data_IF_799343144719
#
_entry.id   IF_799343144719
#
_cell.length_a   1.000
_cell.length_b   1.000
_cell.length_c   1.000
_cell.angle_alpha   90.00
_cell.angle_beta   90.00
_cell.angle_gamma   90.00
#
_symmetry.space_group_name_H-M   'P 1'
#
loop_
_entity.id
_entity.type
_entity.pdbx_description
1 polymer ?
#
# COMPACT_ATOMS: atom_id res chain seq x y z
N UNK A 1 -2.42 24.38 4.12
CA UNK A 1 -1.67 24.56 5.58
C UNK A 1 -2.97 24.95 6.80
N UNK A 2 -3.09 24.11 7.81
CA UNK A 2 -3.79 24.09 8.60
C UNK A 2 -3.48 25.65 9.44
N UNK A 3 -4.79 26.32 9.96
CA UNK A 3 -3.90 27.52 10.72
C UNK A 3 -3.58 26.92 12.25
N UNK A 4 -4.34 25.74 12.92
CA UNK A 4 -2.94 25.45 14.14
C UNK A 4 -1.99 24.94 13.46
N UNK A 5 -1.84 24.24 12.55
CA UNK A 5 -0.12 23.66 12.14
C UNK A 5 0.93 25.04 12.36
N UNK A 6 -0.04 26.35 11.48
CA UNK A 6 1.03 27.55 11.64
C UNK A 6 1.14 28.36 13.30
N UNK A 7 0.05 27.83 14.04
CA UNK A 7 0.13 27.83 15.43
C UNK A 7 1.37 27.31 16.25
N UNK A 8 1.75 25.84 16.00
CA UNK A 8 2.51 24.98 16.47
C UNK A 8 3.66 25.06 16.32
N UNK A 9 4.40 25.54 14.50
CA UNK A 9 4.90 25.83 14.03
C UNK A 9 5.60 27.13 14.62
N UNK A 10 4.74 28.43 14.88
CA UNK A 10 5.32 29.37 15.72
C UNK A 10 6.15 29.23 17.02
N UNK A 11 5.08 28.70 17.63
CA UNK A 11 5.27 28.11 19.21
C UNK A 11 6.54 27.41 19.04
N UNK A 12 6.83 26.40 18.47
CA UNK A 12 8.25 25.96 18.22
C UNK A 12 9.59 26.50 17.82
N UNK A 13 9.46 27.44 16.90
CA UNK A 13 10.20 28.45 16.26
C UNK A 13 10.73 29.57 17.61
N UNK A 14 9.58 29.78 18.30
CA UNK A 14 10.10 30.91 19.55
C UNK A 14 11.34 30.14 20.67
N UNK A 15 11.79 29.05 20.26
CA UNK A 15 12.39 28.07 21.16
C UNK A 15 13.75 27.52 20.67
N UNK A 16 15.15 27.72 21.00
CA UNK A 16 16.04 27.39 20.76
C UNK A 16 16.99 26.23 21.27
N UNK A 17 17.88 25.76 20.70
CA UNK A 17 18.56 24.49 21.37
C UNK A 17 17.73 23.21 22.03
N UNK A 18 17.91 23.00 23.30
CA UNK A 18 17.37 21.57 23.92
C UNK A 18 15.86 21.51 24.31
N UNK A 19 15.42 23.28 24.35
CA UNK A 19 13.74 23.25 24.06
C UNK A 19 13.40 23.20 23.08
N UNK A 20 13.79 23.60 21.95
CA UNK A 20 13.26 23.26 20.65
C UNK A 20 13.07 21.87 20.38
N UNK A 21 14.30 21.32 20.82
CA UNK A 21 14.31 19.67 20.61
C UNK A 21 13.67 18.67 20.92
N UNK A 22 12.68 19.34 22.57
CA UNK A 22 12.50 18.73 23.49
C UNK A 22 10.77 18.53 23.29
N UNK A 23 10.72 20.42 22.23
CA UNK A 23 9.39 19.76 21.56
C UNK A 23 8.94 19.68 20.68
N UNK A 24 9.82 19.56 19.86
CA UNK A 24 9.69 18.92 18.47
C UNK A 24 9.70 17.04 18.68
N UNK A 25 10.20 16.52 19.94
CA UNK A 25 10.44 15.13 20.19
C UNK A 25 9.03 14.77 20.80
N UNK A 26 8.57 15.87 21.73
CA UNK A 26 6.94 16.00 22.28
C UNK A 26 5.88 15.70 21.13
N UNK A 27 6.05 16.22 20.18
CA UNK A 27 5.09 16.65 19.08
C UNK A 27 5.00 15.54 18.64
N UNK A 28 6.45 14.56 18.36
CA UNK A 28 6.63 13.30 17.76
C UNK A 28 5.88 12.42 18.26
N UNK A 29 6.21 12.58 19.76
CA UNK A 29 6.05 11.45 20.51
C UNK A 29 4.67 11.36 20.51
N UNK A 30 3.72 12.63 20.65
CA UNK A 30 2.31 12.42 20.68
C UNK A 30 1.24 12.02 19.40
N UNK A 31 2.01 12.45 18.28
CA UNK A 31 1.46 12.73 16.85
C UNK A 31 1.59 10.81 16.41
N UNK A 32 2.60 10.05 17.36
CA UNK A 32 3.04 8.50 16.92
C UNK A 32 1.63 7.99 17.68
N UNK A 33 1.30 8.58 18.79
CA UNK A 33 -0.02 8.01 19.74
C UNK A 33 -1.45 7.68 18.66
N UNK A 34 -1.70 8.58 18.03
CA UNK A 34 -2.35 8.71 17.25
C UNK A 34 -2.67 8.23 15.81
N UNK A 35 -1.06 8.12 15.56
CA UNK A 35 -1.23 7.80 13.78
C UNK A 35 -0.93 6.32 13.84
N UNK A 36 -0.28 5.72 14.64
CA UNK A 36 -0.40 4.18 15.37
C UNK A 36 -1.75 3.29 16.42
N UNK A 37 -2.55 4.40 16.81
CA UNK A 37 -3.32 3.63 17.30
C UNK A 37 -4.22 2.32 16.11
N UNK A 38 -5.17 1.82 17.04
CA UNK A 38 -5.81 0.83 16.38
C UNK A 38 -6.95 1.54 15.45
N UNK A 39 -7.10 2.50 14.97
CA UNK A 39 -7.76 3.07 13.82
C UNK A 39 -7.39 2.48 12.74
N UNK A 40 -8.36 2.51 11.76
CA UNK A 40 -7.64 2.50 9.97
C UNK A 40 -7.22 3.84 9.42
N UNK A 41 -5.79 3.46 9.14
CA UNK A 41 -4.66 4.53 8.45
C UNK A 41 -5.58 4.67 7.21
N UNK A 42 -6.14 6.26 7.47
CA UNK A 42 -6.59 6.77 5.96
C UNK A 42 -5.81 8.33 5.81
N UNK A 43 -6.68 9.29 4.76
CA UNK A 43 -6.35 10.07 4.58
C UNK A 43 -5.85 11.21 5.54
N UNK A 44 -6.71 11.53 6.58
CA UNK A 44 -6.44 12.28 7.84
C UNK A 44 -5.53 11.99 8.37
N UNK A 45 -4.89 10.89 8.45
CA UNK A 45 -3.58 9.98 9.32
C UNK A 45 -2.35 10.60 8.88
N UNK A 46 -2.59 10.82 7.45
CA UNK A 46 -1.57 11.08 6.06
C UNK A 46 -1.03 12.65 6.11
N UNK A 47 -2.46 13.59 6.20
CA UNK A 47 -2.51 14.69 6.66
C UNK A 47 -1.73 15.05 7.62
N UNK A 48 -1.76 14.28 8.93
CA UNK A 48 -0.93 14.83 10.00
C UNK A 48 0.51 14.34 9.79
N UNK A 49 0.66 13.13 8.90
CA UNK A 49 2.72 13.23 8.60
C UNK A 49 2.69 14.31 7.78
N UNK A 50 1.97 14.85 6.93
CA UNK A 50 2.29 15.70 5.57
C UNK A 50 2.69 16.76 6.64
N UNK A 51 2.07 17.70 7.66
CA UNK A 51 2.19 18.61 8.82
C UNK A 51 3.14 18.46 9.44
N UNK A 52 3.31 17.41 9.85
CA UNK A 52 4.76 16.99 10.75
C UNK A 52 5.67 17.20 9.79
N UNK A 53 5.72 16.56 8.39
CA UNK A 53 7.37 16.65 7.57
C UNK A 53 7.52 18.25 7.41
N UNK A 54 6.48 18.89 7.93
CA UNK A 54 6.86 20.56 7.48
C UNK A 54 7.57 21.32 8.76
N UNK A 55 7.54 20.53 10.02
CA UNK A 55 8.24 20.68 11.49
C UNK A 55 9.27 19.93 11.29
N UNK A 56 9.21 18.75 11.14
CA UNK A 56 10.80 17.74 11.36
C UNK A 56 10.78 17.50 9.75
N UNK A 57 11.86 17.26 9.33
CA UNK A 57 12.34 17.28 8.04
C UNK A 57 13.39 16.22 8.60
N UNK A 58 13.67 15.41 9.24
CA UNK A 58 14.92 14.18 9.58
C UNK A 58 14.10 12.96 9.56
N UNK A 59 13.07 13.01 10.44
CA UNK A 59 12.91 11.85 10.81
C UNK A 59 11.35 11.49 10.26
N UNK A 60 11.30 12.41 9.51
CA UNK A 60 9.63 12.55 8.80
C UNK A 60 9.77 11.27 8.12
N UNK A 61 10.33 10.47 7.18
CA UNK A 61 10.09 9.40 6.53
C UNK A 61 10.32 7.85 7.01
N UNK A 62 10.65 8.28 7.96
CA UNK A 62 11.03 6.87 9.41
C UNK A 62 9.53 6.87 9.51
N UNK A 63 8.88 7.79 10.40
CA UNK A 63 7.44 8.47 10.69
C UNK A 63 6.29 7.48 9.54
N UNK A 64 6.61 8.49 8.90
CA UNK A 64 6.24 7.66 7.30
C UNK A 64 6.10 6.41 6.78
N UNK A 65 7.09 5.50 7.02
CA UNK A 65 7.48 4.15 6.74
C UNK A 65 6.57 3.26 8.38
N UNK A 66 6.27 3.60 9.33
CA UNK A 66 6.09 3.06 10.56
C UNK A 66 4.46 3.34 10.42
N UNK A 67 3.85 4.71 9.47
CA UNK A 67 2.36 4.40 9.16
C UNK A 67 1.80 3.91 8.57
N UNK A 68 2.75 3.69 7.26
CA UNK A 68 2.79 2.96 6.16
C UNK A 68 2.44 0.99 6.24
N UNK A 69 3.65 0.67 7.72
CA UNK A 69 3.82 -0.55 8.29
C UNK A 69 2.53 -0.79 8.37
N UNK A 70 1.77 -0.23 10.08
CA UNK A 70 0.96 -0.16 10.28
C UNK A 70 -0.69 -0.32 9.34
N UNK A 71 -0.34 0.44 8.10
CA UNK A 71 -1.63 0.19 6.94
C UNK A 71 -1.66 -1.16 6.45
N UNK A 72 -0.20 -1.60 5.97
CA UNK A 72 0.29 -3.18 5.70
C UNK A 72 -0.78 -3.90 6.91
N UNK A 73 -0.35 -3.71 7.90
CA UNK A 73 -0.91 -4.94 8.56
C UNK A 73 -2.56 -4.79 8.65
N UNK A 74 -3.06 -3.78 8.85
CA UNK A 74 -4.59 -3.66 8.63
C UNK A 74 -5.34 -4.37 7.26
N UNK A 75 -4.51 -4.02 5.93
CA UNK A 75 -4.86 -4.45 4.84
C UNK A 75 -4.33 -6.73 5.32
N UNK A 76 -3.06 -6.79 5.52
CA UNK A 76 -3.04 -8.31 5.90
C UNK A 76 -4.25 -8.81 6.79
N UNK A 77 -4.60 -8.23 7.68
CA UNK A 77 -6.40 -8.50 8.40
C UNK A 77 -7.15 -8.97 7.55
N UNK A 78 -7.37 -7.93 6.61
CA UNK A 78 -8.60 -7.92 5.43
C UNK A 78 -8.54 -9.23 4.55
N UNK A 79 -7.29 -9.24 3.97
CA UNK A 79 -6.74 -10.59 3.28
C UNK A 79 -7.39 -12.01 3.74
N UNK A 80 -6.81 -11.85 4.81
CA UNK A 80 -7.21 -13.27 5.73
C UNK A 80 -8.26 -12.91 6.16
N UNK A 81 -9.02 -12.29 6.39
CA UNK A 81 -10.88 -12.57 6.68
C UNK A 81 -11.77 -12.66 5.47
N UNK A 82 -10.98 -12.38 4.05
CA UNK A 82 -12.17 -12.36 3.68
C UNK A 82 -11.72 -13.99 2.18
N UNK A 83 -9.97 -13.91 2.33
CA UNK A 83 -9.64 -15.10 1.56
C UNK A 83 -10.15 -16.25 1.89
N UNK A 84 -11.06 -16.45 1.04
CA UNK A 84 -11.42 -18.24 1.31
C UNK A 84 -10.93 -19.14 0.25
N UNK A 85 -10.48 -18.65 -1.08
CA UNK A 85 -9.88 -19.70 -1.91
C UNK A 85 -8.76 -20.67 -1.66
N UNK A 86 -8.49 -21.46 -2.56
CA UNK A 86 -7.94 -22.56 -2.03
C UNK A 86 -6.88 -22.14 -3.53
N UNK A 87 -6.12 -21.39 -3.69
CA UNK A 87 -4.99 -20.95 -5.25
C UNK A 87 -4.21 -22.03 -6.02
N UNK A 88 -3.90 -23.77 -5.01
CA UNK A 88 -3.37 -24.52 -5.36
C UNK A 88 -4.37 -25.64 -6.41
N UNK A 89 -5.37 -25.34 -6.39
CA UNK A 89 -6.26 -26.22 -7.20
C UNK A 89 -6.40 -25.98 -8.24
N UNK A 90 -6.74 -26.88 -9.24
CA UNK A 90 -7.33 -26.89 -10.72
C UNK A 90 -8.53 -26.40 -10.57
N UNK A 91 -9.12 -24.99 -11.31
CA UNK A 91 -10.08 -24.69 -11.73
C UNK A 91 -10.77 -24.38 -13.22
N UNK A 92 -11.89 -24.11 -13.46
CA UNK A 92 -11.76 -23.95 -15.27
C UNK A 92 -11.74 -22.38 -15.55
N UNK A 93 -12.75 -22.02 -14.20
CA UNK A 93 -12.91 -20.55 -14.76
C UNK A 93 -12.66 -19.55 -14.12
N UNK A 94 -11.91 -18.67 -14.76
CA UNK A 94 -11.72 -17.24 -13.74
C UNK A 94 -12.50 -16.66 -13.66
N UNK A 95 -13.44 -15.79 -12.48
CA UNK A 95 -14.26 -14.94 -12.50
C UNK A 95 -14.33 -13.35 -12.31
N UNK A 96 -14.92 -12.65 -11.81
CA UNK A 96 -14.49 -11.40 -11.62
C UNK A 96 -12.93 -11.24 -10.53
N UNK A 97 -13.18 -9.57 -10.20
CA UNK A 97 -11.81 -9.40 -9.14
C UNK A 97 -12.47 -9.85 -7.90
N UNK A 98 -11.50 -9.99 -6.67
CA UNK A 98 -12.51 -10.98 -5.64
C UNK A 98 -12.91 -9.48 -4.59
N UNK A 99 -13.66 -9.24 -3.58
CA UNK A 99 -13.82 -8.58 -3.21
C UNK A 99 -12.83 -8.12 -1.99
N UNK A 100 -11.82 -8.98 -1.64
CA UNK A 100 -10.61 -8.15 -0.58
C UNK A 100 -9.99 -7.52 -1.55
N UNK A 101 -9.78 -7.87 -2.95
CA UNK A 101 -8.58 -6.57 -3.57
C UNK A 101 -9.58 -5.27 -4.14
N UNK A 102 -10.70 -5.91 -4.28
CA UNK A 102 -11.59 -4.30 -4.77
C UNK A 102 -11.82 -3.51 -3.29
N UNK A 103 -12.10 -4.07 -2.49
CA UNK A 103 -11.95 -3.56 -1.25
C UNK A 103 -10.15 -2.43 -1.06
N UNK A 104 -9.35 -3.31 -1.42
CA UNK A 104 -7.61 -2.54 -0.67
C UNK A 104 -7.98 -1.50 -1.89
N UNK A 105 -8.42 -1.28 -3.37
CA UNK A 105 -8.12 -0.95 -4.29
C UNK A 105 -9.09 0.87 -4.16
N UNK A 106 -10.39 0.71 -3.52
CA UNK A 106 -11.29 1.65 -3.10
C UNK A 106 -10.44 1.88 -1.25
N UNK A 107 -9.68 1.16 -0.73
CA UNK A 107 -9.63 2.00 0.20
C UNK A 107 -8.02 2.85 -0.30
N UNK A 108 -7.66 2.36 -1.08
CA UNK A 108 -6.18 3.20 -1.27
C UNK A 108 -6.04 4.56 -2.00
N UNK A 109 -7.82 4.40 -2.45
CA UNK A 109 -8.45 5.66 -3.36
C UNK A 109 -8.69 6.59 -2.45
N UNK A 110 -9.25 6.14 -1.72
CA UNK A 110 -9.60 7.09 -0.36
C UNK A 110 -8.77 7.77 0.51
N UNK A 111 -7.42 7.07 0.54
CA UNK A 111 -6.43 7.21 1.75
C UNK A 111 -5.36 7.98 1.12
N UNK A 112 -4.71 7.72 -0.41
CA UNK A 112 -4.01 8.68 -1.02
C UNK A 112 -4.35 9.58 -1.80
N UNK A 113 -3.88 11.02 -1.80
CA UNK A 113 -3.99 11.74 -2.81
C UNK A 113 -3.09 11.51 -3.92
N UNK A 114 -3.81 11.66 -5.16
CA UNK A 114 -2.31 11.24 -6.12
C UNK A 114 -2.21 11.94 -7.16
N UNK A 115 -2.77 13.31 -6.64
CA UNK A 115 -2.15 14.86 -7.06
C UNK A 115 -1.57 15.47 -6.85
N UNK A 116 -0.93 15.30 -5.22
CA UNK A 116 0.36 15.67 -3.88
C UNK A 116 1.33 15.48 -4.37
N UNK A 117 2.53 16.00 -4.77
CA UNK A 117 4.34 15.11 -4.33
C UNK A 117 4.19 14.66 -3.04
N UNK A 118 3.56 14.42 -1.83
CA UNK A 118 3.76 14.20 -0.75
C UNK A 118 2.49 12.36 -0.76
N UNK A 119 1.33 12.76 -1.11
CA UNK A 119 1.04 11.63 -1.42
C UNK A 119 1.20 10.53 -2.42
N UNK A 120 1.56 10.94 -3.62
CA UNK A 120 2.21 10.27 -4.25
C UNK A 120 3.37 9.31 -3.85
N UNK A 121 4.77 10.09 -3.23
CA UNK A 121 5.82 9.25 -2.34
C UNK A 121 5.23 8.40 -1.79
N UNK A 122 4.02 9.20 -0.51
CA UNK A 122 3.50 8.20 0.47
C UNK A 122 2.61 6.61 -0.51
N UNK A 123 2.11 6.71 -1.64
CA UNK A 123 1.63 5.58 -2.42
C UNK A 123 2.91 4.94 -2.85
N UNK A 124 3.81 5.48 -3.53
CA UNK A 124 4.74 4.80 -3.86
C UNK A 124 5.12 3.87 -3.24
N UNK A 125 5.77 4.30 -2.32
CA UNK A 125 6.56 3.37 -0.38
C UNK A 125 5.07 2.67 -0.06
N UNK A 126 4.20 3.12 -0.17
CA UNK A 126 2.74 1.92 0.25
C UNK A 126 2.96 0.46 -0.71
N UNK A 127 2.55 1.00 -2.17
CA UNK A 127 3.00 0.08 -3.21
C UNK A 127 3.78 -0.99 -2.95
N UNK A 128 5.57 -0.93 -2.68
CA UNK A 128 6.42 -1.37 -2.63
C UNK A 128 6.22 -2.02 -1.28
N UNK A 129 5.59 -1.92 -0.34
CA UNK A 129 5.45 -2.89 0.98
C UNK A 129 4.25 -3.21 0.72
N UNK A 130 3.16 -3.08 0.25
CA UNK A 130 1.73 -4.40 -0.05
C UNK A 130 2.16 -4.91 -1.18
N UNK A 131 3.45 -5.02 -1.96
CA UNK A 131 3.33 -6.07 -3.00
C UNK A 131 4.72 -7.61 -2.64
N UNK A 132 5.19 -6.17 -1.47
CA UNK A 132 6.24 -7.72 -0.62
C UNK A 132 5.17 -8.44 0.37
N UNK A 133 4.07 -7.88 0.66
CA UNK A 133 3.13 -8.26 1.67
C UNK A 133 2.20 -9.63 0.58
N UNK A 134 1.90 -8.92 -0.16
CA UNK A 134 1.11 -10.29 -1.22
C UNK A 134 1.92 -11.31 -1.25
N UNK A 135 3.69 -11.05 -1.46
CA UNK A 135 3.96 -12.43 -1.46
C UNK A 135 4.25 -12.82 -0.87
N UNK A 136 4.41 -12.45 0.73
CA UNK A 136 4.52 -12.83 1.60
C UNK A 136 3.46 -14.07 2.02
N UNK A 137 2.31 -13.52 1.73
CA UNK A 137 0.85 -14.02 2.33
C UNK A 137 0.71 -15.30 0.99
N UNK A 138 0.76 -15.03 -0.23
CA UNK A 138 0.42 -15.59 -1.07
C UNK A 138 1.23 -16.91 -1.97
N UNK A 139 2.59 -16.85 -1.59
CA UNK A 139 4.02 -17.11 -2.64
C UNK A 139 4.01 -18.31 -1.51
N UNK A 140 4.04 -19.30 -1.36
CA UNK A 140 4.35 -20.32 -0.86
C UNK A 140 5.93 -21.26 -1.64
N UNK A 141 6.62 -21.66 -0.43
CA UNK A 141 7.39 -23.18 -0.95
C UNK A 141 7.59 -24.28 -1.01
N UNK A 142 6.08 -24.54 -0.19
CA UNK A 142 5.64 -25.41 -0.23
C UNK A 142 4.55 -26.30 -0.97
N UNK A 143 3.86 -25.13 -1.10
CA UNK A 143 1.77 -25.31 -2.25
C UNK A 143 2.23 -24.31 -3.22
N UNK A 144 2.52 -24.69 -4.64
CA UNK A 144 2.38 -23.99 -5.69
C UNK A 144 0.88 -24.07 -6.69
N UNK A 145 0.57 -22.92 -6.79
CA UNK A 145 -1.16 -22.23 -7.57
C UNK A 145 -1.34 -23.44 -8.47
N UNK A 146 -2.26 -23.95 -9.47
CA UNK A 146 -2.94 -24.25 -9.85
C UNK A 146 -3.61 -23.49 -10.87
N UNK A 147 -4.55 -23.74 -11.64
CA UNK A 147 -4.89 -22.95 -12.58
C UNK A 147 -5.80 -22.03 -11.93
N UNK A 148 -6.37 -22.20 -10.61
CA UNK A 148 -6.86 -21.19 -9.80
C UNK A 148 -6.63 -20.45 -9.61
N UNK A 149 -4.89 -20.41 -9.62
CA UNK A 149 -4.05 -19.20 -9.41
C UNK A 149 -3.90 -17.72 -9.91
N UNK A 150 -4.69 -18.04 -11.29
CA UNK A 150 -5.14 -16.91 -12.30
C UNK A 150 -6.01 -16.09 -11.99
N UNK A 151 -7.02 -16.35 -11.06
CA UNK A 151 -7.72 -15.73 -10.05
C UNK A 151 -7.23 -14.61 -9.36
N UNK A 152 -6.14 -15.31 -8.41
CA UNK A 152 -5.28 -14.35 -7.53
C UNK A 152 -4.22 -13.42 -8.31
N UNK A 153 -3.89 -13.78 -10.02
CA UNK A 153 -3.09 -13.24 -11.04
C UNK A 153 -4.11 -12.35 -11.39
N UNK A 154 -5.06 -12.12 -11.29
CA UNK A 154 -6.25 -11.29 -12.05
C UNK A 154 -6.33 -10.26 -10.74
N UNK A 155 -6.61 -10.23 -10.08
CA UNK A 155 -6.67 -9.95 -8.87
C UNK A 155 -5.42 -8.89 -8.76
N UNK A 156 -4.04 -9.11 -8.90
CA UNK A 156 -3.28 -8.39 -9.06
C UNK A 156 -3.01 -7.54 -10.03
N UNK A 157 -2.92 -7.99 -11.35
CA UNK A 157 -3.88 -7.22 -12.56
C UNK A 157 -4.68 -6.33 -12.41
N UNK A 158 -5.80 -6.65 -11.57
CA UNK A 158 -6.88 -5.57 -11.39
C UNK A 158 -6.09 -4.17 -10.49
N UNK A 159 -5.60 -4.51 -9.37
CA UNK A 159 -4.66 -3.24 -8.11
C UNK A 159 -3.67 -2.92 -9.31
N UNK A 160 -2.93 -3.63 -10.15
CA UNK A 160 -1.81 -2.82 -10.92
C UNK A 160 -2.63 -1.94 -11.62
N UNK A 161 -3.81 -2.59 -12.61
CA UNK A 161 -4.32 -1.31 -13.41
C UNK A 161 -5.26 -0.11 -12.60
N UNK A 162 -6.08 -0.44 -11.62
CA UNK A 162 -6.34 0.86 -10.85
C UNK A 162 -6.10 1.35 -10.05
N UNK A 163 -4.80 1.38 -9.49
CA UNK A 163 -3.44 2.04 -9.08
C UNK A 163 -2.39 2.04 -9.39
N UNK A 164 -1.92 1.02 -9.74
CA UNK A 164 -0.48 0.62 -10.03
C UNK A 164 0.02 1.54 -11.20
N UNK A 165 -1.23 1.60 -12.52
CA UNK A 165 -0.94 2.69 -13.61
C UNK A 165 -0.27 3.77 -13.10
N UNK A 166 -1.08 5.07 -12.23
CA UNK A 166 -0.89 6.11 -11.68
C UNK A 166 0.62 6.20 -11.46
N UNK A 167 1.08 4.91 -10.28
CA UNK A 167 2.05 4.84 -10.15
C UNK A 167 3.90 4.55 -10.69
N UNK A 168 3.46 3.83 -11.61
CA UNK A 168 4.42 3.08 -12.69
C UNK A 168 4.73 4.40 -13.35
N UNK A 169 3.75 5.25 -13.63
CA UNK A 169 3.62 6.68 -14.75
C UNK A 169 4.27 7.80 -14.21
N UNK A 170 4.60 7.82 -12.83
CA UNK A 170 5.59 8.35 -11.54
C UNK A 170 6.86 8.13 -11.37
N UNK A 171 6.65 7.09 -11.28
CA UNK A 171 8.17 6.09 -11.25
C UNK A 171 8.54 5.18 -11.82
N UNK A 172 10.01 4.73 -12.60
CA UNK A 172 10.21 3.86 -13.49
C UNK A 172 10.41 3.22 -12.25
N UNK A 173 11.39 3.44 -10.83
CA UNK A 173 11.02 1.87 -10.33
C UNK A 173 10.19 1.36 -9.40
N UNK A 174 8.77 2.04 -9.44
CA UNK A 174 7.63 1.21 -9.01
C UNK A 174 7.38 0.34 -10.34
N UNK A 175 7.58 0.81 -11.59
CA UNK A 175 6.92 -0.13 -12.59
C UNK A 175 8.07 -1.64 -12.56
N UNK A 176 9.02 -1.27 -12.42
CA UNK A 176 10.26 -2.54 -12.17
C UNK A 176 10.04 -3.41 -10.52
N UNK A 177 9.32 -2.73 -9.99
CA UNK A 177 8.78 -3.32 -8.28
C UNK A 177 7.52 -4.34 -8.55
N UNK A 178 6.59 -3.74 -9.79
CA UNK A 178 5.78 -4.26 -9.98
C UNK A 178 5.86 -5.76 -10.78
N UNK A 179 6.49 -5.74 -11.88
CA UNK A 179 7.22 -6.45 -13.04
C UNK A 179 7.89 -7.47 -12.01
N UNK A 180 8.80 -7.23 -11.34
CA UNK A 180 9.74 -8.46 -10.27
C UNK A 180 8.21 -9.26 -9.23
N UNK A 181 7.72 -8.62 -8.83
CA UNK A 181 6.31 -9.21 -8.21
C UNK A 181 4.94 -9.77 -9.00
N UNK A 182 5.10 -9.43 -10.61
CA UNK A 182 4.25 -10.08 -10.78
C UNK A 182 5.17 -12.05 -11.65
N UNK A 183 6.80 -11.70 -11.77
CA UNK A 183 7.57 -12.71 -12.17
C UNK A 183 7.32 -13.37 -10.95
N UNK A 184 7.61 -13.06 -9.88
CA UNK A 184 7.78 -14.00 -9.04
C UNK A 184 6.31 -14.75 -8.36
N UNK A 185 5.27 -13.61 -8.85
CA UNK A 185 3.60 -14.80 -8.54
C UNK A 185 3.92 -15.88 -9.62
N UNK A 186 4.36 -15.76 -10.82
CA UNK A 186 4.45 -16.79 -11.79
C UNK A 186 5.13 -17.72 -11.69
N UNK A 187 6.19 -17.00 -11.19
CA UNK A 187 7.34 -18.30 -10.72
C UNK A 187 7.03 -20.11 -10.14
N UNK A 188 5.16 -19.22 -8.99
CA UNK A 188 4.55 -19.82 -7.94
C UNK A 188 4.00 -20.74 -8.42
N UNK A 189 3.53 -21.06 -10.12
CA UNK A 189 2.59 -21.86 -10.66
C UNK A 189 3.57 -23.04 -10.85
N UNK A 190 2.47 -23.88 -10.96
CA UNK A 190 2.46 -25.71 -11.13
C UNK A 190 2.87 -25.30 -12.84
N UNK A 191 4.24 -24.74 -13.65
CA UNK A 191 4.43 -25.34 -15.05
C UNK A 191 3.40 -24.68 -15.86
N UNK A 192 3.37 -23.11 -16.61
CA UNK A 192 2.92 -22.72 -17.43
C UNK A 192 1.08 -22.20 -17.77
N UNK A 193 0.47 -22.95 -16.77
CA UNK A 193 -0.65 -22.92 -16.36
C UNK A 193 -0.91 -21.26 -16.13
N UNK A 194 -0.30 -20.15 -15.66
CA UNK A 194 -0.42 -18.66 -15.85
C UNK A 194 -1.19 -18.18 -17.00
N UNK A 195 -2.11 -17.14 -16.77
CA UNK A 195 -2.91 -16.73 -18.10
C UNK A 195 -1.64 -14.90 -18.09
N UNK A 196 -0.88 -14.79 -19.87
CA UNK A 196 -0.95 -13.83 -19.91
C UNK A 196 -2.03 -12.38 -19.55
N UNK A 197 -0.90 -11.66 -19.38
CA UNK A 197 -1.66 -9.78 -19.41
C UNK A 197 -2.43 -9.96 -19.87
N UNK A 198 -2.46 -10.02 -21.79
CA UNK A 198 -3.15 -9.87 -22.55
C UNK A 198 -4.64 -10.46 -22.19
N UNK A 199 -4.55 -12.30 -21.75
CA UNK A 199 -5.59 -13.01 -21.24
C UNK A 199 -6.31 -12.18 -19.82
N UNK A 200 -5.90 -11.57 -19.19
CA UNK A 200 -6.32 -11.52 -18.18
C UNK A 200 -6.99 -9.90 -18.15
N UNK A 201 -6.33 -8.70 -19.22
CA UNK A 201 -7.00 -7.84 -19.68
C UNK A 201 -8.23 -8.44 -20.10
N UNK A 202 -8.18 -9.38 -21.54
CA UNK A 202 -9.54 -9.77 -21.66
C UNK A 202 -10.83 -10.16 -20.55
N UNK A 203 -10.53 -10.94 -19.55
CA UNK A 203 -11.48 -11.15 -18.74
C UNK A 203 -11.98 -9.57 -18.12
N UNK A 204 -10.96 -8.80 -17.63
CA UNK A 204 -11.52 -7.82 -17.14
C UNK A 204 -12.61 -6.70 -17.86
N UNK A 205 -12.45 -7.11 -19.33
CA UNK A 205 -13.85 -5.92 -20.78
C UNK A 205 -14.29 -7.17 -20.67
N UNK A 206 -14.66 -8.28 -20.35
CA UNK A 206 -16.13 -8.92 -20.87
C UNK A 206 -17.04 -8.71 -19.59
N UNK A 207 -16.99 -8.43 -18.94
CA UNK A 207 -16.91 -8.00 -17.59
C UNK A 207 -17.66 -6.38 -16.98
#
# INVERSE_FOLDING_TARGET
MSVYLDKVKRIINNFEGDDRNSLVSHCILVSRDVLLDDREVKRAKLDVVTDLYSIIVDDADALLDEVLSHKILQVRALILDLVDNDYSVDYEDVGMPERWIRKIVEDTRDTFDFESEFGMKALLMYNKKLLDEFCAIFVSTNKKFGSNGNQLLLNFYYYKKEIGTKACEASKDTNDDFEEFFNTIKQSFRSDMYKTVEELEEILREQ
#
